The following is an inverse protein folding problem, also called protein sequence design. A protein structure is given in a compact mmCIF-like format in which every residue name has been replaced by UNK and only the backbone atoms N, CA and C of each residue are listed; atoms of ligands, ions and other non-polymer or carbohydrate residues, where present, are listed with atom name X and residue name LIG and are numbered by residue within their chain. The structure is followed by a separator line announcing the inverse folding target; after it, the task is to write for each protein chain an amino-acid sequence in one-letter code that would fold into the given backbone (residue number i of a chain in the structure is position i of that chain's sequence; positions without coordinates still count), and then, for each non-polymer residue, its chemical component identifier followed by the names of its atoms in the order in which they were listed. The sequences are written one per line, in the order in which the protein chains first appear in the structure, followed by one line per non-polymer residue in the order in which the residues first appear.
data_IF_324454622592
#
_entry.id   IF_324454622592
#
_cell.length_a   1.000
_cell.length_b   1.000
_cell.length_c   1.000
_cell.angle_alpha   90.00
_cell.angle_beta   90.00
_cell.angle_gamma   90.00
#
_symmetry.space_group_name_H-M   'P 1'
#
loop_
_entity.id
_entity.type
_entity.pdbx_description
1 polymer ?
#
# COMPACT_ATOMS: atom_id res chain seq x y z
N UNK A 1 28.08 9.68 16.11
CA UNK A 1 28.05 8.84 14.89
C UNK A 1 28.66 9.86 13.07
N UNK A 2 29.88 9.45 12.86
CA UNK A 2 30.53 9.79 11.96
C UNK A 2 29.63 10.10 10.64
N UNK A 3 29.42 11.11 10.04
CA UNK A 3 28.36 11.76 9.10
C UNK A 3 28.23 11.27 7.73
N UNK A 4 29.78 10.97 7.53
CA UNK A 4 30.43 10.22 6.30
C UNK A 4 29.82 8.84 6.59
N UNK A 5 30.39 7.82 7.48
CA UNK A 5 30.08 6.94 7.44
C UNK A 5 28.54 6.45 7.13
N UNK A 6 27.64 7.20 7.81
CA UNK A 6 26.82 7.06 7.65
C UNK A 6 25.77 7.30 6.44
N UNK A 7 26.57 8.59 5.59
CA UNK A 7 26.50 8.97 4.25
C UNK A 7 27.02 7.54 3.32
N UNK A 8 27.76 7.41 3.32
CA UNK A 8 28.33 5.86 2.81
C UNK A 8 27.21 4.65 2.77
N UNK A 9 26.99 4.55 4.27
CA UNK A 9 26.02 3.44 4.54
C UNK A 9 24.51 3.47 3.91
N UNK A 10 24.21 4.77 3.69
CA UNK A 10 22.67 5.18 3.15
C UNK A 10 23.25 4.95 1.69
N UNK A 11 24.43 5.47 0.90
CA UNK A 11 24.31 5.46 -0.09
C UNK A 11 24.48 3.86 -1.17
N UNK A 12 25.49 2.81 -0.49
CA UNK A 12 25.24 1.28 -0.53
C UNK A 12 24.05 0.70 -0.26
N UNK A 13 23.16 1.40 0.71
CA UNK A 13 21.89 0.30 0.87
C UNK A 13 20.94 1.14 0.24
N UNK A 14 20.57 2.59 -0.41
CA UNK A 14 19.83 3.38 -1.31
C UNK A 14 19.78 2.47 -2.66
N UNK A 15 21.01 1.78 -2.94
CA UNK A 15 21.44 1.17 -4.37
C UNK A 15 19.70 0.41 -5.13
N UNK A 16 19.31 -0.03 -4.39
CA UNK A 16 17.97 -1.13 -4.31
C UNK A 16 16.50 -0.24 -4.64
N UNK A 17 16.53 1.00 -4.03
CA UNK A 17 15.73 2.14 -4.56
C UNK A 17 15.18 2.72 -5.94
N UNK A 18 16.82 2.91 -6.34
CA UNK A 18 16.53 3.10 -7.95
C UNK A 18 16.68 2.05 -8.65
N UNK A 19 16.55 0.65 -8.41
CA UNK A 19 16.38 -0.58 -9.15
C UNK A 19 14.80 -0.67 -9.17
N UNK A 20 13.87 -0.97 -8.10
CA UNK A 20 12.66 -0.26 -7.60
C UNK A 20 11.89 0.82 -8.46
N UNK A 21 12.34 1.33 -8.48
CA UNK A 21 11.82 2.87 -8.90
C UNK A 21 11.79 2.84 -10.45
N UNK A 22 13.38 2.41 -10.89
CA UNK A 22 13.47 1.79 -12.46
C UNK A 22 12.71 0.42 -12.92
N UNK A 23 12.15 -0.63 -12.57
CA UNK A 23 11.39 -1.42 -11.91
C UNK A 23 9.56 -1.17 -12.42
N UNK A 24 9.16 -0.11 -11.90
CA UNK A 24 8.11 0.75 -11.69
C UNK A 24 7.90 1.50 -12.93
N UNK A 25 9.29 2.12 -13.40
CA UNK A 25 8.71 3.27 -14.47
C UNK A 25 8.81 2.60 -15.75
N UNK A 26 9.08 0.87 -15.82
CA UNK A 26 8.88 0.58 -16.87
C UNK A 26 7.71 -0.13 -16.98
N UNK A 27 7.13 -0.15 -15.86
CA UNK A 27 5.27 -0.31 -16.10
C UNK A 27 4.17 1.15 -16.21
N UNK A 28 5.04 1.61 -15.30
CA UNK A 28 4.08 3.28 -14.78
C UNK A 28 4.20 3.95 -15.71
N UNK A 29 3.54 4.36 -16.57
CA UNK A 29 3.83 5.96 -17.45
C UNK A 29 3.17 7.31 -16.38
N UNK A 30 4.23 7.72 -16.12
CA UNK A 30 3.60 9.22 -16.08
C UNK A 30 3.57 9.66 -14.22
N UNK A 31 3.35 8.63 -13.48
CA UNK A 31 3.01 8.32 -12.08
C UNK A 31 4.14 8.31 -11.00
N UNK A 32 5.46 9.73 -11.20
CA UNK A 32 6.05 9.41 -10.40
C UNK A 32 5.96 9.54 -8.87
N UNK A 33 4.82 10.61 -8.83
CA UNK A 33 4.61 11.41 -7.59
C UNK A 33 3.84 10.20 -6.94
N UNK A 34 3.12 9.02 -7.04
CA UNK A 34 2.45 8.08 -6.85
C UNK A 34 3.49 7.12 -6.47
N UNK A 35 4.62 6.69 -7.60
CA UNK A 35 5.40 5.78 -7.28
C UNK A 35 6.88 6.01 -6.25
N UNK A 36 6.79 7.33 -6.00
CA UNK A 36 7.98 7.88 -4.91
C UNK A 36 7.56 8.03 -3.56
N UNK A 37 5.99 8.35 -3.65
CA UNK A 37 4.78 8.47 -2.42
C UNK A 37 4.62 6.62 -1.80
N UNK A 38 4.43 5.77 -3.00
CA UNK A 38 4.57 4.06 -2.21
C UNK A 38 5.94 3.62 -1.72
N UNK A 39 6.96 4.46 -2.38
CA UNK A 39 8.57 3.96 -1.74
C UNK A 39 8.69 4.85 -0.41
N UNK A 40 8.23 6.11 -0.22
CA UNK A 40 8.16 6.73 0.99
C UNK A 40 7.16 5.30 1.99
N UNK A 41 6.06 5.47 1.80
CA UNK A 41 5.16 4.74 2.41
C UNK A 41 5.72 3.15 3.02
N UNK A 42 6.47 2.95 1.83
CA UNK A 42 7.33 1.69 2.06
C UNK A 42 8.39 1.51 2.95
N UNK A 43 9.18 2.10 3.08
CA UNK A 43 10.31 2.60 4.22
C UNK A 43 10.24 2.95 5.20
N UNK A 44 9.18 4.12 5.25
CA UNK A 44 8.27 4.42 6.42
C UNK A 44 8.08 3.47 7.47
N UNK A 45 7.73 2.73 7.19
CA UNK A 45 6.13 2.27 7.61
C UNK A 45 5.21 2.22 7.57
N UNK A 46 4.81 3.55 6.90
CA UNK A 46 3.44 4.16 6.84
C UNK A 46 2.78 3.49 5.63
N UNK A 47 1.29 4.03 5.92
CA UNK A 47 0.40 3.79 4.75
C UNK A 47 0.06 4.80 3.77
N UNK A 48 -0.89 4.46 2.80
CA UNK A 48 -0.73 5.83 1.67
C UNK A 48 -2.19 5.79 1.56
N UNK A 49 -3.19 7.22 1.41
CA UNK A 49 -4.29 7.42 0.71
C UNK A 49 -4.43 8.17 -0.20
N UNK A 50 -4.81 7.42 -1.30
CA UNK A 50 -5.27 8.33 -2.66
C UNK A 50 -6.44 8.77 -3.02
N UNK A 51 -6.23 9.81 -2.95
CA UNK A 51 -7.54 10.55 -4.05
C UNK A 51 -7.26 10.79 -5.48
N UNK A 52 -8.17 10.57 -5.99
CA UNK A 52 -8.27 10.62 -7.39
C UNK A 52 -8.98 10.04 -7.92
N UNK A 53 -9.69 10.46 -9.46
CA UNK A 53 -10.34 9.83 -10.29
C UNK A 53 -9.57 8.49 -10.30
N UNK A 54 -11.25 7.39 -10.78
CA UNK A 54 -10.66 5.95 -11.07
C UNK A 54 -10.21 5.95 -12.56
N UNK A 55 -9.50 4.82 -13.03
CA UNK A 55 -8.47 4.47 -13.77
C UNK A 55 -7.10 5.18 -13.74
N UNK A 56 -6.53 5.55 -12.78
CA UNK A 56 -5.70 6.35 -13.07
C UNK A 56 -3.80 5.02 -12.18
N UNK A 57 -3.87 3.56 -13.06
CA UNK A 57 -2.83 2.96 -12.67
C UNK A 57 -2.54 2.90 -11.38
N UNK A 58 -3.77 2.94 -10.63
CA UNK A 58 -3.57 2.77 -8.66
C UNK A 58 -3.06 0.91 -8.77
N UNK A 59 -3.86 0.12 -9.15
CA UNK A 59 -4.13 -1.69 -8.93
C UNK A 59 -2.83 -1.99 -9.59
N UNK A 60 -2.16 -0.87 -10.73
CA UNK A 60 -1.31 -1.48 -11.05
C UNK A 60 -0.28 -1.16 -10.36
N UNK A 61 0.02 -0.21 -9.97
CA UNK A 61 1.14 0.55 -9.09
C UNK A 61 1.93 -0.31 -8.16
N UNK A 62 0.63 -0.66 -7.19
CA UNK A 62 0.47 -1.52 -6.09
C UNK A 62 0.78 -2.87 -6.20
N UNK A 63 0.29 -3.39 -7.29
CA UNK A 63 0.62 -4.70 -7.71
C UNK A 63 2.16 -4.71 -8.53
N UNK A 64 2.73 -4.02 -8.75
CA UNK A 64 3.63 -3.94 -9.84
C UNK A 64 5.07 -3.80 -8.83
N UNK A 65 4.83 -3.36 -7.64
CA UNK A 65 5.68 -2.80 -6.33
C UNK A 65 5.65 -4.24 -5.65
N UNK A 66 4.65 -5.03 -5.10
CA UNK A 66 4.30 -5.85 -5.04
C UNK A 66 5.01 -7.58 -5.61
N UNK A 67 4.84 -7.34 -6.77
CA UNK A 67 5.77 -8.21 -7.74
C UNK A 67 6.89 -8.03 -7.37
N UNK A 68 7.99 -6.99 -7.53
CA UNK A 68 9.24 -6.19 -7.42
C UNK A 68 9.97 -6.79 -6.28
N UNK A 69 9.10 -6.99 -5.06
CA UNK A 69 9.66 -7.05 -4.00
C UNK A 69 9.12 -8.78 -3.63
N UNK A 70 8.97 -9.94 -4.08
CA UNK A 70 8.15 -11.02 -4.15
C UNK A 70 7.41 -11.01 -3.22
N UNK A 71 6.28 -10.34 -2.85
CA UNK A 71 5.58 -9.81 -1.76
C UNK A 71 3.93 -10.00 -2.16
N UNK A 72 3.41 -10.86 -1.02
CA UNK A 72 1.76 -11.05 -1.45
C UNK A 72 1.01 -9.64 -1.14
N UNK A 73 0.20 -9.71 -3.28
CA UNK A 73 -0.85 -8.80 -2.81
C UNK A 73 -1.83 -9.26 -3.07
N UNK A 74 -2.82 -8.03 -2.27
CA UNK A 74 -4.73 -8.17 -1.96
C UNK A 74 -5.52 -7.00 -2.38
N UNK A 75 -6.31 -7.06 -3.47
CA UNK A 75 -7.25 -6.13 -3.57
C UNK A 75 -8.33 -6.40 -2.60
N UNK A 76 -8.84 -5.14 -1.93
CA UNK A 76 -10.23 -5.40 -1.38
C UNK A 76 -11.16 -3.83 -1.99
N UNK A 77 -12.04 -4.68 -2.58
CA UNK A 77 -13.17 -3.26 -3.26
C UNK A 77 -14.28 -3.38 -2.19
N UNK A 78 -14.16 -2.01 -1.50
CA UNK A 78 -14.85 -1.48 -0.83
C UNK A 78 -16.01 -0.59 -1.01
N UNK A 79 -17.46 -1.94 -0.71
CA UNK A 79 -18.93 -1.71 -1.22
C UNK A 79 -19.61 -1.55 0.27
N UNK A 80 -21.27 -0.77 -0.47
CA UNK A 80 -21.98 -0.59 1.15
C UNK A 80 -22.06 -1.90 1.61
N UNK A 81 -22.50 -2.98 1.35
CA UNK A 81 -22.88 -4.23 1.58
C UNK A 81 -21.01 -4.85 2.14
N UNK A 82 -20.75 -4.66 2.38
CA UNK A 82 -19.44 -5.29 2.61
C UNK A 82 -19.20 -5.55 4.49
N UNK A 83 -18.86 -6.57 5.08
CA UNK A 83 -18.93 -6.88 6.22
C UNK A 83 -17.21 -6.57 6.47
N UNK A 84 -16.84 -6.35 8.14
CA UNK A 84 -15.60 -6.28 8.33
C UNK A 84 -15.18 -7.92 8.35
N UNK A 85 -15.64 -8.65 8.64
CA UNK A 85 -15.30 -10.06 8.49
C UNK A 85 -15.24 -10.69 6.82
N UNK A 86 -15.48 -9.63 5.77
CA UNK A 86 -14.52 -9.99 4.48
C UNK A 86 -13.78 -9.40 4.45
N UNK A 87 -12.80 -8.65 5.37
CA UNK A 87 -12.07 -7.89 5.22
C UNK A 87 -10.69 -8.42 6.16
N UNK A 88 -11.29 -9.00 7.16
CA UNK A 88 -10.21 -9.49 8.44
C UNK A 88 -10.56 -11.02 8.48
N UNK A 89 -11.64 -11.30 8.13
CA UNK A 89 -12.30 -12.56 8.48
C UNK A 89 -12.53 -13.37 9.00
N UNK A 90 -12.95 -14.77 9.33
CA UNK A 90 -13.75 -14.93 10.09
C UNK A 90 -13.56 -16.75 10.29
N UNK A 91 -14.36 -17.33 11.68
CA UNK A 91 -14.52 -18.11 12.03
C UNK A 91 -15.62 -19.25 10.95
N UNK A 92 -14.85 -20.14 10.87
CA UNK A 92 -16.09 -21.12 9.37
C UNK A 92 -16.08 -22.67 10.14
N UNK A 93 -17.45 -22.61 10.30
CA UNK A 93 -17.83 -24.29 10.85
C UNK A 93 -17.05 -25.49 10.14
N UNK A 94 -16.32 -26.02 10.29
CA UNK A 94 -16.10 -27.40 9.24
C UNK A 94 -17.01 -28.72 9.98
N UNK A 95 -18.01 -29.15 8.87
CA UNK A 95 -18.48 -30.03 9.18
C UNK A 95 -17.85 -31.44 9.25
N UNK A 96 -16.80 -31.42 8.34
CA UNK A 96 -15.80 -32.37 8.07
C UNK A 96 -14.91 -32.79 9.61
N UNK A 97 -14.89 -32.13 10.26
CA UNK A 97 -14.01 -32.13 11.31
C UNK A 97 -14.25 -31.76 12.83
N UNK A 98 -15.98 -31.28 12.51
CA UNK A 98 -16.72 -30.87 13.31
C UNK A 98 -16.29 -29.60 14.33
N UNK A 99 -15.14 -28.41 13.68
CA UNK A 99 -14.61 -27.79 14.45
C UNK A 99 -14.57 -26.27 13.59
N UNK A 100 -14.79 -25.50 14.79
CA UNK A 100 -14.05 -24.16 14.02
C UNK A 100 -12.94 -23.77 13.63
N UNK A 101 -12.99 -23.39 12.32
CA UNK A 101 -11.52 -22.90 11.58
C UNK A 101 -11.42 -21.78 11.45
N UNK A 102 -10.01 -21.04 11.56
CA UNK A 102 -10.16 -19.58 11.08
C UNK A 102 -9.87 -19.52 9.91
N UNK A 103 -10.93 -18.60 8.76
CA UNK A 103 -10.76 -18.52 7.29
C UNK A 103 -10.31 -16.71 7.66
N UNK A 104 -8.80 -16.58 7.08
CA UNK A 104 -8.09 -15.59 6.91
C UNK A 104 -8.70 -14.44 6.35
N UNK A 105 -8.75 -13.24 5.86
CA UNK A 105 -9.52 -12.64 5.45
C UNK A 105 -8.49 -11.37 4.28
N UNK A 106 -8.58 -10.84 3.27
CA UNK A 106 -7.81 -10.70 2.47
C UNK A 106 -6.70 -9.84 2.91
N UNK A 107 -7.15 -8.61 4.02
CA UNK A 107 -5.65 -8.04 5.03
C UNK A 107 -4.44 -9.09 5.10
N UNK A 108 -4.60 -10.41 5.03
CA UNK A 108 -3.38 -11.12 5.51
C UNK A 108 -2.61 -11.19 4.38
N UNK A 109 -2.46 -9.95 3.37
CA UNK A 109 -1.16 -9.74 2.58
C UNK A 109 -0.10 -8.47 2.87
N UNK A 110 1.29 -8.75 1.86
CA UNK A 110 1.93 -7.82 2.81
C UNK A 110 1.68 -6.69 2.21
N UNK A 111 0.99 -6.41 0.82
CA UNK A 111 0.65 -5.10 -0.31
C UNK A 111 -1.03 -5.12 0.06
N UNK A 112 -1.64 -4.24 0.32
CA UNK A 112 -3.26 -4.23 0.39
C UNK A 112 -3.89 -3.02 -0.45
N UNK A 113 -4.60 -3.36 -1.68
CA UNK A 113 -5.16 -2.01 -1.83
C UNK A 113 -7.08 -2.28 -1.57
N UNK A 114 -7.18 -1.03 -0.77
CA UNK A 114 -8.36 -0.73 -0.21
C UNK A 114 -8.85 0.43 -0.73
N UNK A 115 -9.62 -0.41 -2.40
CA UNK A 115 -10.30 0.50 -3.24
C UNK A 115 -11.26 0.99 -3.00
N UNK A 116 -11.41 2.33 -2.91
CA UNK A 116 -12.75 3.15 -2.97
C UNK A 116 -13.43 3.16 -1.11
N UNK A 117 -12.53 3.22 -0.45
CA UNK A 117 -12.59 3.06 1.28
C UNK A 117 -13.82 3.67 1.72
N UNK A 118 -13.69 4.87 1.23
CA UNK A 118 -15.50 5.47 1.26
C UNK A 118 -16.62 5.40 1.12
N UNK A 119 -16.89 4.08 0.08
CA UNK A 119 -18.24 2.98 0.18
C UNK A 119 -18.10 2.27 0.80
N UNK A 120 -17.80 1.84 2.00
CA UNK A 120 -18.38 0.87 2.69
C UNK A 120 -18.39 1.76 4.05
N UNK A 121 -19.17 1.21 4.97
CA UNK A 121 -19.72 1.56 6.36
C UNK A 121 -18.29 2.09 7.46
N UNK A 122 -19.23 2.83 8.06
CA UNK A 122 -17.89 3.05 8.88
C UNK A 122 -17.49 1.69 9.95
N UNK A 123 -17.93 1.20 10.41
CA UNK A 123 -17.55 -0.26 10.97
C UNK A 123 -16.61 -0.81 9.94
N UNK A 124 -16.61 -0.99 8.49
CA UNK A 124 -15.86 -2.01 7.61
C UNK A 124 -14.22 -1.58 7.10
N UNK A 125 -14.50 0.70 7.40
CA UNK A 125 -13.68 0.91 7.26
C UNK A 125 -12.23 1.17 8.69
N UNK A 126 -13.42 0.93 9.86
CA UNK A 126 -12.43 0.68 11.25
C UNK A 126 -11.55 -0.45 11.67
N UNK A 127 -12.53 -1.74 11.26
CA UNK A 127 -11.83 -2.92 10.87
C UNK A 127 -10.35 -2.64 10.06
N UNK A 128 -10.45 -2.18 9.18
CA UNK A 128 -9.21 -2.24 8.26
C UNK A 128 -8.14 -0.92 8.90
N UNK A 129 -8.82 -0.03 9.28
CA UNK A 129 -7.75 1.20 9.90
C UNK A 129 -6.99 0.48 11.48
N UNK A 130 -8.23 -0.46 12.00
CA UNK A 130 -7.34 -0.84 13.27
C UNK A 130 -6.24 -2.03 12.95
N UNK A 131 -6.54 -2.90 12.15
CA UNK A 131 -5.77 -3.97 10.96
C UNK A 131 -4.47 -3.17 10.76
N UNK A 132 -4.19 -1.28 10.31
CA UNK A 132 -3.50 -1.05 9.91
C UNK A 132 -2.40 -0.18 11.21
N UNK A 133 -3.29 -0.07 12.07
CA UNK A 133 -2.43 0.67 13.25
C UNK A 133 -1.95 -0.69 14.48
N UNK A 134 -2.69 -1.52 14.58
CA UNK A 134 -2.00 -2.72 15.46
C UNK A 134 -1.27 -3.53 14.71
N UNK A 135 -1.40 -3.52 13.74
CA UNK A 135 -0.21 -5.15 12.76
C UNK A 135 -1.04 -6.02 13.22
N UNK A 136 -1.49 -6.70 13.70
CA UNK A 136 -2.33 -7.62 13.68
C UNK A 136 -4.29 -7.61 14.03
N UNK A 137 -4.77 -8.81 13.98
CA UNK A 137 -6.25 -8.76 13.49
C UNK A 137 -6.38 -10.07 14.46
N UNK A 138 -7.71 -9.73 15.35
CA UNK A 138 -8.73 -10.94 16.44
C UNK A 138 -9.29 -11.53 15.43
N UNK A 139 -9.64 -12.91 15.55
CA UNK A 139 -10.20 -13.52 14.82
C UNK A 139 -10.50 -14.70 16.05
N UNK A 140 -12.32 -13.76 16.25
CA UNK A 140 -12.51 -15.45 17.29
C UNK A 140 -12.03 -14.27 18.90
N UNK A 141 -11.68 -15.61 19.49
CA UNK A 141 -10.61 -15.69 20.57
C UNK A 141 -9.04 -15.64 20.18
N UNK A 142 -8.63 -15.77 18.76
CA UNK A 142 -7.19 -16.10 18.55
C UNK A 142 -6.89 -13.86 18.02
N UNK A 143 -5.38 -13.79 17.99
CA UNK A 143 -4.64 -13.09 17.46
C UNK A 143 -3.45 -13.33 16.62
N UNK A 144 -3.79 -12.72 15.26
CA UNK A 144 -3.09 -12.75 14.31
C UNK A 144 -2.49 -11.79 13.85
N UNK A 145 -1.35 -12.11 14.20
CA UNK A 145 0.07 -11.32 13.17
C UNK A 145 -0.42 -10.57 11.93
N UNK A 146 -0.03 -9.51 10.94
CA UNK A 146 -0.32 -9.13 9.36
C UNK A 146 1.16 -9.85 9.12
N UNK A 147 1.42 -10.00 7.80
CA UNK A 147 2.57 -10.00 7.13
C UNK A 147 3.99 -8.99 7.31
N UNK A 148 4.95 -8.80 7.21
CA UNK A 148 5.99 -8.09 6.80
C UNK A 148 6.65 -8.32 5.69
N UNK A 149 7.11 -6.67 5.28
CA UNK A 149 6.50 -5.83 5.24
C UNK A 149 5.04 -5.56 4.82
N UNK A 150 4.03 -4.54 5.84
CA UNK A 150 2.93 -4.73 5.80
C UNK A 150 2.45 -2.99 5.34
N UNK A 151 1.85 -2.74 3.95
CA UNK A 151 1.74 -1.70 3.57
C UNK A 151 0.07 -1.70 2.80
N UNK A 152 -0.83 -0.56 3.42
CA UNK A 152 -1.98 -0.22 2.60
C UNK A 152 -1.86 0.99 2.06
N UNK A 153 -2.45 0.75 0.75
CA UNK A 153 -2.73 1.58 0.13
C UNK A 153 -4.21 2.05 -0.39
N UNK A 154 -4.89 2.79 0.42
CA UNK A 154 -6.13 2.93 0.26
C UNK A 154 -6.95 4.13 -0.89
N UNK A 155 -7.85 4.10 -1.60
CA UNK A 155 -8.00 4.86 -2.27
C UNK A 155 -9.64 5.73 -2.13
N UNK A 156 -9.51 6.57 -2.09
CA UNK A 156 -11.08 7.67 -2.11
C UNK A 156 -11.60 8.08 -3.92
N UNK A 157 -12.55 8.04 -4.30
CA UNK A 157 -12.92 9.19 -4.76
C UNK A 157 -13.79 10.20 -4.46
N UNK A 158 -13.04 11.53 -4.58
CA UNK A 158 -13.71 12.90 -3.57
C UNK A 158 -15.04 13.45 -4.65
N UNK A 159 -14.70 13.06 -6.09
CA UNK A 159 -16.55 13.74 -6.78
C UNK A 159 -17.74 12.91 -6.49
N UNK A 160 -17.66 10.79 -6.14
CA UNK A 160 -18.93 10.76 -5.96
C UNK A 160 -19.48 11.07 -4.34
N UNK A 161 -20.61 12.11 -4.24
CA UNK A 161 -20.73 12.65 -2.95
C UNK A 161 -22.46 11.48 -2.62
N UNK A 162 -22.89 10.84 -3.71
CA UNK A 162 -23.84 10.25 -3.37
C UNK A 162 -23.27 8.29 -2.45
N UNK A 163 -24.02 8.00 -1.10
CA UNK A 163 -23.73 6.47 -1.11
C UNK A 163 -21.92 6.09 -1.00
N UNK A 164 -21.65 7.77 0.03
CA UNK A 164 -20.22 7.57 0.63
C UNK A 164 -20.57 7.93 2.29
N UNK A 165 -19.11 6.95 2.74
CA UNK A 165 -18.90 7.54 3.69
C UNK A 165 -17.48 8.13 4.08
N UNK A 166 -17.73 9.14 4.34
CA UNK A 166 -16.01 10.21 4.35
C UNK A 166 -15.25 9.61 5.66
N UNK A 167 -13.90 9.62 5.36
CA UNK A 167 -13.41 9.14 6.83
C UNK A 167 -13.23 10.31 7.44
N UNK A 168 -13.46 10.58 8.47
CA UNK A 168 -13.50 11.40 9.35
C UNK A 168 -11.97 11.72 9.81
N UNK A 169 -11.16 12.97 9.74
CA UNK A 169 -9.66 14.03 10.20
C UNK A 169 -9.00 12.77 10.58
N UNK A 170 -9.25 11.94 11.81
CA UNK A 170 -9.31 11.51 12.65
C UNK A 170 -8.84 10.27 12.21
N UNK A 171 -9.30 9.68 11.74
CA UNK A 171 -9.00 8.77 10.47
C UNK A 171 -8.15 8.72 9.12
N UNK A 172 -8.00 10.06 9.03
CA UNK A 172 -7.13 10.09 7.89
C UNK A 172 -5.54 10.40 8.24
N UNK A 173 -5.55 10.77 9.14
CA UNK A 173 -3.97 10.86 10.82
C UNK A 173 -3.13 9.23 10.71
N UNK A 174 -4.33 8.43 10.05
CA UNK A 174 -3.52 6.86 10.52
C UNK A 174 -2.67 6.72 8.67
N UNK A 175 -2.91 6.94 8.30
CA UNK A 175 -2.36 7.22 6.55
C UNK A 175 -1.28 8.43 6.70
N UNK A 176 -0.17 8.42 6.85
CA UNK A 176 1.34 8.56 6.73
C UNK A 176 1.44 9.95 5.37
N UNK A 177 0.80 9.49 4.24
CA UNK A 177 0.63 9.82 3.01
C UNK A 177 -0.72 10.28 2.77
N UNK A 178 -1.42 11.24 2.09
CA UNK A 178 -2.18 11.89 1.83
C UNK A 178 -1.98 12.46 -0.08
N UNK A 179 -2.02 11.03 -0.81
CA UNK A 179 -1.31 11.76 -2.27
C UNK A 179 -2.48 12.29 -2.91
N UNK A 180 -3.05 13.33 -3.88
CA UNK A 180 -4.05 13.47 -4.98
C UNK A 180 -3.15 13.39 -6.03
N UNK A 181 -3.86 12.44 -7.06
CA UNK A 181 -3.42 12.08 -8.26
C UNK A 181 -4.71 12.43 -9.46
N UNK A 182 -3.91 13.65 -10.69
CA UNK A 182 -4.30 13.87 -11.55
C UNK A 182 -4.05 13.06 -12.60
N UNK A 183 -4.73 13.39 -13.73
CA UNK A 183 -5.01 13.08 -14.74
C UNK A 183 -3.53 12.94 -15.53
N UNK A 184 -2.74 11.78 -16.03
CA UNK A 184 -1.58 11.97 -16.23
C UNK A 184 -1.98 13.04 -18.03
N UNK A 185 -0.59 14.06 -18.57
CA UNK A 185 -0.10 14.73 -19.35
C UNK A 185 -0.78 14.19 -20.65
N UNK A 186 -0.87 14.78 -21.42
CA UNK A 186 -1.03 14.40 -23.16
C UNK A 186 -0.25 13.79 -23.60
N UNK A 187 1.34 13.69 -23.33
CA UNK A 187 2.45 13.00 -23.49
C UNK A 187 2.02 11.97 -23.25
N UNK A 188 2.23 11.90 -21.70
CA UNK A 188 2.27 10.24 -21.14
C UNK A 188 0.73 9.64 -21.68
N UNK A 189 -0.58 9.95 -21.79
CA UNK A 189 -1.34 9.15 -22.46
C UNK A 189 -1.08 8.72 -23.89
N UNK A 190 0.01 9.57 -24.44
CA UNK A 190 0.15 8.69 -25.67
C UNK A 190 1.08 7.49 -25.63
N UNK A 191 1.87 7.60 -24.71
CA UNK A 191 2.60 6.73 -24.33
C UNK A 191 2.13 5.19 -23.62
N UNK A 192 0.98 5.40 -22.92
CA UNK A 192 0.29 4.66 -22.74
C UNK A 192 -0.64 4.18 -23.50
N UNK A 193 -1.10 4.65 -24.47
CA UNK A 193 -1.62 4.36 -25.49
C UNK A 193 -0.94 3.13 -26.36
N UNK A 194 0.33 3.93 -26.60
CA UNK A 194 1.26 2.82 -27.53
C UNK A 194 1.53 1.96 -26.72
N UNK A 195 1.54 1.72 -25.39
CA UNK A 195 2.05 0.26 -25.01
C UNK A 195 0.79 -0.18 -25.01
N UNK A 196 -0.62 -0.25 -24.78
CA UNK A 196 -1.51 -0.88 -25.15
C UNK A 196 -1.66 -1.49 -26.18
N UNK A 197 -1.44 -0.64 -27.11
CA UNK A 197 -1.29 -0.96 -28.61
C UNK A 197 -0.59 -2.30 -28.80
N UNK A 198 0.68 -1.87 -28.38
CA UNK A 198 1.70 -3.39 -28.80
C UNK A 198 1.59 -4.38 -28.05
N UNK A 199 0.83 -4.39 -27.07
CA UNK A 199 0.66 -5.59 -26.11
C UNK A 199 1.93 -5.37 -25.38
N UNK A 200 2.89 -5.10 -24.69
CA UNK A 200 3.54 -4.92 -24.52
C UNK A 200 3.43 -5.48 -23.35
N UNK A 201 3.36 -7.09 -22.85
CA UNK A 201 3.21 -7.42 -20.98
C UNK A 201 4.66 -6.94 -21.17
N UNK A 202 5.17 -6.38 -19.53
CA UNK A 202 6.10 -6.23 -19.26
C UNK A 202 6.01 -7.60 -17.60
N UNK A 203 6.87 -8.46 -17.98
CA UNK A 203 6.78 -9.81 -16.84
C UNK A 203 7.68 -9.09 -16.27
N UNK A 204 6.84 -8.46 -14.95
CA UNK A 204 7.85 -8.34 -13.60
C UNK A 204 8.13 -8.98 -12.94
N UNK A 205 10.07 -8.93 -12.85
CA UNK A 205 10.39 -9.84 -12.28
C UNK A 205 11.00 -9.61 -10.48
N UNK A 206 11.34 -10.30 -9.48
CA UNK A 206 11.16 -10.09 -8.56
C UNK A 206 13.06 -9.12 -8.31
N UNK A 207 12.97 -7.98 -7.54
CA UNK A 207 14.65 -7.69 -7.82
C UNK A 207 15.04 -7.86 -6.16
N UNK A 208 13.83 -7.99 -5.40
CA UNK A 208 14.27 -7.72 -3.46
C UNK A 208 13.20 -8.88 -3.10
N UNK A 209 13.76 -9.09 -2.06
CA UNK A 209 12.84 -10.25 -0.99
C UNK A 209 12.19 -8.96 0.46
N UNK A 210 11.12 -9.39 0.68
CA UNK A 210 10.74 -8.43 1.58
C UNK A 210 11.31 -8.09 2.72
N UNK A 211 12.66 -9.23 3.15
CA UNK A 211 13.36 -9.11 4.22
C UNK A 211 14.31 -7.79 4.07
N UNK A 212 14.73 -8.04 2.85
CA UNK A 212 15.14 -6.44 2.67
C UNK A 212 14.85 -5.49 2.90
N UNK A 213 13.55 -5.48 2.59
CA UNK A 213 12.58 -3.89 3.18
C UNK A 213 12.96 -3.84 4.55
N UNK A 214 12.97 -5.18 5.77
CA UNK A 214 12.62 -4.88 7.07
C UNK A 214 14.11 -4.05 7.18
N UNK A 215 15.18 -4.85 6.51
CA UNK A 215 16.59 -4.29 6.76
C UNK A 215 16.43 -2.78 6.58
N UNK A 216 16.39 -2.19 5.16
CA UNK A 216 16.71 -0.75 4.77
C UNK A 216 15.50 0.07 5.70
N UNK A 217 14.26 -0.79 6.42
CA UNK A 217 13.74 0.50 7.47
C UNK A 217 14.43 0.43 8.77
N UNK A 218 15.07 -0.07 9.24
CA UNK A 218 16.35 -0.19 10.23
C UNK A 218 17.26 1.19 10.10
N UNK A 219 17.51 1.37 8.47
CA UNK A 219 18.68 2.34 8.00
C UNK A 219 17.95 3.35 8.18
N UNK A 220 16.90 3.70 7.49
CA UNK A 220 16.14 4.80 7.50
C UNK A 220 15.65 5.71 9.03
N UNK A 221 15.65 4.67 9.78
CA UNK A 221 15.15 5.01 10.84
C UNK A 221 16.34 5.50 12.18
N UNK A 222 17.93 5.37 11.18
CA UNK A 222 19.29 6.24 11.64
C UNK A 222 19.49 7.16 11.35
N UNK A 223 18.66 7.91 9.88
CA UNK A 223 18.78 9.12 9.67
C UNK A 223 18.48 10.37 10.16
N UNK A 224 19.62 10.88 10.72
CA UNK A 224 19.34 12.26 11.66
C UNK A 224 18.76 13.50 11.18
N UNK A 225 18.10 14.15 11.68
CA UNK A 225 17.30 15.42 10.97
C UNK A 225 17.85 16.13 12.10
N UNK A 226 18.69 17.88 11.38
CA UNK A 226 18.21 18.85 12.46
C UNK A 226 17.19 19.28 13.22
N UNK A 227 17.27 20.09 14.27
CA UNK A 227 15.78 20.09 14.93
C UNK A 227 15.72 21.63 13.98
N UNK A 228 16.69 22.53 13.46
CA UNK A 228 16.39 23.60 13.18
C UNK A 228 15.63 23.03 11.94
N UNK A 229 15.37 22.33 11.31
CA UNK A 229 14.38 21.80 10.11
C UNK A 229 13.12 21.62 10.88
N UNK A 230 12.82 21.59 12.01
CA UNK A 230 11.55 21.37 12.35
C UNK A 230 10.81 22.52 12.72
N UNK A 231 11.45 23.57 12.43
CA UNK A 231 11.07 24.69 12.95
C UNK A 231 11.19 26.06 12.06
N UNK A 232 10.79 25.35 10.45
CA UNK A 232 11.12 26.37 9.57
C UNK A 232 9.40 26.08 8.39
#
# INVERSE_FOLDING_TARGET
IDIRELNERIERQSAFVTNLTTGMDQVIVGQKHLVESLLIGLLSDGHVLLEGVPGLAKTLAIKTLASLIDAQYSRIQFTPDLLPADVIGTMVYSQKDETFQVKKGPVFANFVLADEINRAPAKVQSALLEAMQERQVTIGNETFGLPKPFLVLATQNPIEQEGTYPLPEAQVDRFMLKVVIDYPKLEEEKLIIRQNINGDKFEVKPILKADEIIEARKVVRQVYLDCLLYTS
#
